data_IF_199702729061
#
_entry.id   IF_199702729061
#
_cell.length_a   1.000
_cell.length_b   1.000
_cell.length_c   1.000
_cell.angle_alpha   90.00
_cell.angle_beta   90.00
_cell.angle_gamma   90.00
#
_symmetry.space_group_name_H-M   'P 1'
#
loop_
_entity.id
_entity.type
_entity.pdbx_description
1 polymer ?
#
# COMPACT_ATOMS: atom_id res chain seq x y z
N UNK A 1 27.11 19.64 -23.73
CA UNK A 1 26.62 18.77 -24.75
C UNK A 1 26.02 17.69 -22.98
N UNK A 2 25.07 18.18 -23.13
CA UNK A 2 24.34 16.48 -21.82
C UNK A 2 24.00 15.10 -22.50
N UNK A 3 25.43 14.37 -22.31
CA UNK A 3 24.76 12.90 -22.70
C UNK A 3 23.91 12.68 -21.94
N UNK A 4 22.74 12.51 -22.09
CA UNK A 4 21.26 12.15 -22.08
C UNK A 4 21.17 10.10 -22.48
N UNK A 5 22.04 9.85 -21.20
CA UNK A 5 22.01 8.17 -21.15
C UNK A 5 20.63 7.41 -22.08
N UNK A 6 21.09 7.41 -23.07
CA UNK A 6 19.22 6.50 -24.11
C UNK A 6 19.00 4.74 -23.68
N UNK A 7 18.25 5.18 -22.15
CA UNK A 7 18.34 3.90 -22.12
C UNK A 7 17.51 2.57 -23.05
N UNK A 8 16.70 3.80 -23.69
CA UNK A 8 15.38 2.63 -24.58
C UNK A 8 16.11 2.53 -25.67
N UNK A 9 17.35 2.88 -26.31
CA UNK A 9 18.60 2.42 -26.96
C UNK A 9 18.89 0.79 -26.83
N UNK A 10 19.83 1.46 -25.49
CA UNK A 10 20.56 0.57 -25.16
C UNK A 10 19.67 -1.00 -24.61
N UNK A 11 18.58 -0.95 -24.57
CA UNK A 11 17.57 -2.50 -24.11
C UNK A 11 17.70 -2.74 -25.73
N UNK A 12 17.36 -2.13 -26.64
CA UNK A 12 16.91 -2.83 -27.82
C UNK A 12 18.34 -2.85 -28.72
N UNK A 13 19.41 -3.09 -28.42
CA UNK A 13 20.74 -3.29 -29.40
C UNK A 13 21.45 -4.24 -28.27
N UNK A 14 21.36 -4.49 -27.12
CA UNK A 14 22.42 -5.30 -26.25
C UNK A 14 21.89 -5.97 -25.78
N UNK A 15 20.27 -6.26 -25.54
CA UNK A 15 19.68 -7.52 -24.70
C UNK A 15 19.72 -7.75 -23.28
N UNK A 16 20.30 -6.57 -22.94
CA UNK A 16 20.67 -6.09 -21.57
C UNK A 16 18.91 -5.44 -20.90
N UNK A 17 18.59 -6.09 -19.66
CA UNK A 17 17.17 -5.76 -19.48
C UNK A 17 17.48 -3.93 -18.99
N UNK A 18 16.10 -3.56 -19.20
CA UNK A 18 16.33 -2.39 -18.32
C UNK A 18 16.18 -1.84 -16.71
N UNK A 19 15.78 -3.30 -15.90
CA UNK A 19 16.47 -3.18 -14.63
C UNK A 19 17.91 -3.38 -14.75
N UNK A 20 18.58 -4.17 -15.42
CA UNK A 20 20.15 -3.89 -14.92
C UNK A 20 20.91 -2.78 -15.71
N UNK A 21 20.46 -1.79 -16.90
CA UNK A 21 20.82 -0.81 -16.95
C UNK A 21 20.87 0.22 -15.51
N UNK A 22 19.24 0.25 -15.17
CA UNK A 22 19.10 0.94 -14.08
C UNK A 22 19.72 0.87 -12.87
N UNK A 23 19.87 -0.56 -12.79
CA UNK A 23 21.27 -1.09 -11.29
C UNK A 23 22.38 -0.56 -11.58
N UNK A 24 23.08 -0.89 -13.33
CA UNK A 24 24.25 -0.03 -13.45
C UNK A 24 24.24 1.24 -13.15
N UNK A 25 23.35 1.99 -13.42
CA UNK A 25 23.58 3.41 -13.26
C UNK A 25 23.11 3.96 -11.54
N UNK A 26 23.50 2.91 -10.83
CA UNK A 26 22.40 3.27 -9.42
C UNK A 26 21.11 3.71 -9.58
N UNK A 27 20.12 3.65 -10.61
CA UNK A 27 18.74 4.65 -10.37
C UNK A 27 17.87 3.48 -9.76
N UNK A 28 16.93 3.65 -8.90
CA UNK A 28 15.54 2.86 -8.41
C UNK A 28 15.15 2.01 -9.64
N UNK A 29 14.84 0.81 -9.14
CA UNK A 29 14.32 0.27 -10.28
C UNK A 29 12.92 0.53 -10.44
N UNK A 30 12.65 0.27 -11.62
CA UNK A 30 11.00 0.92 -12.22
C UNK A 30 9.49 0.20 -11.31
N UNK A 31 9.87 -0.73 -10.28
CA UNK A 31 9.09 -1.37 -8.98
C UNK A 31 9.33 -0.34 -8.25
N UNK A 32 10.73 -0.06 -7.67
CA UNK A 32 10.89 1.07 -6.97
C UNK A 32 9.99 2.28 -6.99
N UNK A 33 10.70 2.91 -7.99
CA UNK A 33 9.27 4.49 -8.48
C UNK A 33 7.91 4.21 -8.42
N UNK A 34 7.22 3.08 -8.96
CA UNK A 34 5.85 2.88 -9.05
C UNK A 34 5.65 2.75 -7.28
N UNK A 35 6.21 2.13 -6.31
CA UNK A 35 5.58 2.41 -5.17
C UNK A 35 5.94 3.83 -3.93
N UNK A 36 6.77 4.17 -4.64
CA UNK A 36 6.93 5.81 -4.13
C UNK A 36 5.73 6.42 -4.91
N UNK A 37 5.35 6.21 -6.26
CA UNK A 37 4.14 7.40 -6.46
C UNK A 37 2.70 6.74 -5.75
N UNK A 38 2.64 5.50 -5.23
CA UNK A 38 1.38 4.90 -4.80
C UNK A 38 1.03 5.40 -3.89
N UNK A 39 -0.13 6.12 -3.95
CA UNK A 39 -0.75 6.53 -2.84
C UNK A 39 -1.65 5.76 -2.31
N UNK A 40 -2.58 4.89 -2.84
CA UNK A 40 -3.55 4.44 -2.60
C UNK A 40 -3.25 2.65 -2.48
N UNK A 41 -3.76 2.17 -1.39
CA UNK A 41 -3.81 0.96 -0.86
C UNK A 41 -4.05 -0.08 -2.18
N UNK A 42 -4.96 0.22 -3.43
CA UNK A 42 -4.42 -0.80 -4.43
C UNK A 42 -3.45 -0.59 -5.25
N UNK A 43 -2.90 0.30 -5.28
CA UNK A 43 -1.55 0.96 -6.50
C UNK A 43 -0.73 -0.03 -5.39
N UNK A 44 -0.46 0.22 -4.00
CA UNK A 44 0.52 -0.47 -2.99
C UNK A 44 0.34 -2.06 -3.27
N UNK A 45 -0.49 -2.44 -3.09
CA UNK A 45 -0.68 -3.83 -3.01
C UNK A 45 -0.25 -4.56 -4.48
N UNK A 46 -0.35 -3.49 -5.64
CA UNK A 46 -0.31 -3.84 -6.80
C UNK A 46 1.36 -4.32 -7.14
N UNK A 47 2.04 -3.47 -6.45
CA UNK A 47 3.53 -3.59 -6.40
C UNK A 47 4.16 -4.23 -5.39
N UNK A 48 3.24 -4.69 -4.36
CA UNK A 48 3.68 -5.73 -3.18
C UNK A 48 3.34 -6.99 -4.02
N UNK A 49 2.42 -7.38 -4.68
CA UNK A 49 2.00 -8.70 -5.59
C UNK A 49 3.09 -9.30 -6.56
N UNK A 50 4.15 -7.96 -6.81
CA UNK A 50 4.55 -8.13 -8.17
C UNK A 50 6.24 -8.43 -7.65
N UNK A 51 6.60 -7.70 -6.48
CA UNK A 51 7.78 -7.60 -5.39
C UNK A 51 8.11 -8.78 -5.61
N UNK A 52 9.36 -9.19 -5.67
CA UNK A 52 9.89 -10.59 -5.23
C UNK A 52 10.29 -10.64 -3.73
N UNK A 53 10.05 -11.97 -2.92
CA UNK A 53 10.11 -12.18 -1.66
C UNK A 53 11.12 -12.13 -1.10
N UNK A 54 11.43 -11.52 -0.28
CA UNK A 54 12.41 -10.43 0.68
C UNK A 54 13.21 -9.63 0.41
N UNK A 55 12.78 -9.12 -0.78
CA UNK A 55 13.26 -7.71 -1.58
C UNK A 55 12.79 -6.69 -0.84
N UNK A 56 13.68 -5.46 -0.91
CA UNK A 56 13.83 -4.13 -0.44
C UNK A 56 12.32 -3.84 -0.39
N UNK A 57 11.86 -3.76 -1.83
CA UNK A 57 10.56 -3.22 -2.25
C UNK A 57 9.28 -4.12 -1.82
N UNK A 58 9.52 -5.41 -1.60
CA UNK A 58 7.99 -6.20 -1.11
C UNK A 58 8.07 -5.37 0.29
N UNK A 59 9.12 -5.63 1.34
CA UNK A 59 9.19 -5.08 2.60
C UNK A 59 8.72 -3.27 2.71
N UNK A 60 9.06 -2.29 1.49
CA UNK A 60 8.49 -1.16 1.90
C UNK A 60 7.12 -1.23 1.69
N UNK A 61 6.93 -2.22 0.82
CA UNK A 61 5.52 -2.09 0.25
C UNK A 61 4.50 -2.64 1.03
N UNK A 62 5.37 -3.78 2.13
CA UNK A 62 4.43 -4.37 3.31
C UNK A 62 3.73 -2.93 4.44
N UNK A 63 5.13 -2.28 4.41
CA UNK A 63 5.44 -1.11 5.55
C UNK A 63 4.33 -0.05 4.91
N UNK A 64 4.62 0.27 3.86
CA UNK A 64 3.05 1.59 3.32
C UNK A 64 1.70 0.80 3.21
N UNK A 65 1.58 -0.55 3.14
CA UNK A 65 0.17 -1.07 3.34
C UNK A 65 -0.37 -1.39 4.54
N UNK A 66 0.57 -1.42 5.50
CA UNK A 66 -0.28 -1.36 6.97
C UNK A 66 -0.01 0.29 7.28
N UNK A 67 0.55 1.08 6.95
CA UNK A 67 0.62 2.55 7.55
C UNK A 67 -0.55 2.99 6.52
N UNK A 68 -1.26 2.74 5.51
CA UNK A 68 -2.57 3.18 4.91
C UNK A 68 -3.20 2.88 4.93
N UNK A 69 -3.73 1.86 5.88
CA UNK A 69 -5.25 0.88 5.93
C UNK A 69 -4.96 1.15 7.86
N UNK A 70 -3.47 1.75 8.66
CA UNK A 70 -4.30 2.11 9.90
C UNK A 70 -4.22 3.95 9.84
N UNK A 71 -4.28 4.51 8.70
CA UNK A 71 -4.90 5.79 8.45
C UNK A 71 -6.13 5.65 7.92
N UNK A 72 -6.79 4.69 7.40
CA UNK A 72 -8.26 4.41 6.87
C UNK A 72 -8.88 4.24 8.03
N UNK A 73 -8.11 2.99 9.07
CA UNK A 73 -8.87 2.81 9.95
C UNK A 73 -9.27 4.23 11.23
N UNK A 74 -8.11 4.99 11.32
CA UNK A 74 -8.65 6.50 12.34
C UNK A 74 -9.28 7.16 11.48
N UNK A 75 -9.46 7.53 10.29
CA UNK A 75 -10.57 8.31 9.50
C UNK A 75 -11.68 7.07 9.45
N UNK A 76 -11.79 6.03 9.76
CA UNK A 76 -13.07 5.37 9.65
C UNK A 76 -14.30 6.16 10.79
N UNK A 77 -15.06 6.45 9.74
CA UNK A 77 -16.13 6.77 11.18
C UNK A 77 -17.63 6.82 10.91
N UNK A 78 -17.77 5.35 9.82
CA UNK A 78 -19.47 4.33 10.03
C UNK A 78 -18.82 3.17 10.52
N UNK A 79 -19.67 2.15 10.96
CA UNK A 79 -19.75 0.57 10.46
C UNK A 79 -19.14 -0.09 9.59
N UNK A 80 -19.03 0.58 8.31
CA UNK A 80 -19.23 0.19 6.92
C UNK A 80 -17.59 0.15 6.82
N UNK A 81 -16.87 2.20 7.21
CA UNK A 81 -15.66 1.85 6.86
C UNK A 81 -14.95 1.12 7.96
N UNK A 82 -14.88 0.57 9.34
CA UNK A 82 -14.51 0.30 9.92
C UNK A 82 -14.44 -0.80 9.07
N UNK A 83 -15.25 -1.78 8.86
CA UNK A 83 -15.65 -3.19 8.39
C UNK A 83 -14.76 -3.13 7.06
N UNK A 84 -15.18 -2.12 6.43
CA UNK A 84 -14.32 -2.33 5.21
C UNK A 84 -12.77 -2.27 4.85
N UNK A 85 -12.18 -1.37 6.25
CA UNK A 85 -10.49 -1.42 7.04
C UNK A 85 -10.58 -3.41 7.17
N UNK A 86 -11.06 -3.85 8.04
CA UNK A 86 -11.24 -4.95 8.53
C UNK A 86 -11.16 -5.71 7.38
N UNK A 87 -11.70 -5.43 6.15
CA UNK A 87 -11.68 -7.09 5.31
C UNK A 87 -10.36 -6.52 4.08
N UNK A 88 -9.66 -5.41 4.26
CA UNK A 88 -8.22 -5.35 4.03
C UNK A 88 -7.32 -5.29 4.50
N UNK A 89 -7.29 -5.51 6.00
CA UNK A 89 -6.43 -5.74 6.98
C UNK A 89 -5.76 -7.18 6.51
N UNK A 90 -4.33 -7.40 7.14
CA UNK A 90 -3.89 -8.55 7.12
C UNK A 90 -4.13 -9.32 7.90
N UNK A 91 -4.53 -10.56 7.39
CA UNK A 91 -5.55 -11.50 8.66
C UNK A 91 -4.33 -11.96 9.67
N UNK A 92 -5.21 -12.13 10.89
CA UNK A 92 -4.58 -11.69 12.56
C UNK A 92 -3.46 -10.53 12.58
N UNK A 93 -3.72 -9.50 12.12
CA UNK A 93 -3.27 -8.11 11.85
C UNK A 93 -3.64 -7.36 13.74
N UNK A 94 -2.63 -6.70 13.53
CA UNK A 94 -3.61 -5.74 15.15
C UNK A 94 -4.23 -4.49 14.60
N UNK A 95 -4.11 -4.31 13.27
CA UNK A 95 -4.93 -3.83 12.57
C UNK A 95 -6.63 -4.11 12.50
N UNK A 96 -6.35 -5.22 11.56
CA UNK A 96 -7.70 -6.69 11.58
C UNK A 96 -8.71 -6.12 13.19
N UNK A 97 -8.20 -6.89 13.90
CA UNK A 97 -8.39 -6.54 15.46
C UNK A 97 -9.06 -5.20 15.98
N UNK A 98 -8.59 -4.04 15.69
CA UNK A 98 -8.60 -2.26 15.60
C UNK A 98 -9.88 -2.34 14.99
N UNK A 99 -9.97 -2.53 14.13
CA UNK A 99 -11.19 -2.53 12.99
C UNK A 99 -12.16 -2.92 13.11
N UNK A 100 -12.30 -4.18 13.60
CA UNK A 100 -13.55 -4.94 14.34
C UNK A 100 -13.83 -3.79 15.62
N UNK A 101 -13.28 -3.89 16.95
CA UNK A 101 -13.50 -2.79 18.00
C UNK A 101 -14.01 -1.27 17.74
N UNK A 102 -13.28 -0.93 16.43
CA UNK A 102 -13.66 0.28 16.45
C UNK A 102 -15.81 0.41 15.71
N UNK A 103 -15.70 -0.81 15.16
CA UNK A 103 -17.05 -0.96 14.15
C UNK A 103 -18.11 -1.52 15.15
N UNK A 104 -17.60 -2.31 16.31
CA UNK A 104 -17.82 -2.63 17.29
C UNK A 104 -18.67 -1.21 18.35
N UNK A 105 -17.59 -0.44 18.45
CA UNK A 105 -17.81 1.20 18.97
C UNK A 105 -18.77 2.06 18.49
N UNK A 106 -18.69 2.21 17.45
CA UNK A 106 -19.04 3.02 16.40
C UNK A 106 -21.29 2.08 16.44
N UNK A 107 -20.95 1.24 16.64
CA UNK A 107 -22.47 0.22 16.94
C UNK A 107 -22.72 0.55 18.11
N UNK A 108 -22.51 0.79 18.72
CA UNK A 108 -22.84 0.74 20.70
C UNK A 108 -23.54 2.50 20.44
N UNK A 109 -22.83 3.59 20.06
CA UNK A 109 -22.79 5.11 20.24
C UNK A 109 -24.37 5.05 19.71
N UNK A 110 -24.05 4.14 18.27
CA UNK A 110 -25.54 4.30 17.72
C UNK A 110 -26.77 3.77 18.03
N UNK A 111 -26.84 2.38 18.72
CA UNK A 111 -27.54 2.38 19.37
C UNK A 111 -27.75 2.99 20.84
N UNK A 112 -27.04 3.44 21.60
CA UNK A 112 -27.36 4.81 22.52
C UNK A 112 -27.89 5.65 22.07
N UNK A 113 -26.91 6.21 21.17
CA UNK A 113 -27.57 7.54 20.40
C UNK A 113 -29.49 7.12 20.19
N UNK A 114 -29.54 6.36 19.35
CA UNK A 114 -31.45 6.34 19.34
C UNK A 114 -31.68 5.76 20.39
N UNK A 115 -31.60 5.29 21.18
CA UNK A 115 -32.51 4.98 22.24
C UNK A 115 -32.67 5.97 23.46
N UNK A 116 -31.88 7.16 22.91
CA UNK A 116 -32.22 8.78 24.12
C UNK A 116 -32.84 9.43 23.39
N UNK A 117 -33.50 9.55 22.22
CA UNK A 117 -34.35 10.32 21.50
C UNK A 117 -35.68 9.67 22.00
N UNK A 118 -36.32 8.87 23.30
CA UNK A 118 -38.18 8.57 23.45
C UNK A 118 -37.99 9.61 24.72
#
# INVERSE_FOLDING_TARGET
MTDTVDIVRMVREIGISEDEIRAALGLPSKLEEELDAADTLEKVYRVYGRAIGGSAVERKAGGKLVQLIEQALDAANTVEEAIAVFRKAPCGSNVERKALEKAAQILEKEITAANTVE
#
